data_IF_444365888465
#
_entry.id   IF_444365888465
#
_cell.length_a   1.000
_cell.length_b   1.000
_cell.length_c   1.000
_cell.angle_alpha   90.00
_cell.angle_beta   90.00
_cell.angle_gamma   90.00
#
_symmetry.space_group_name_H-M   'P 1'
#
loop_
_entity.id
_entity.type
_entity.pdbx_description
1 polymer ?
#
# COMPACT_ATOMS: atom_id res chain seq x y z
N UNK A 1 10.91 -21.93 15.70
CA UNK A 1 10.00 -21.04 16.19
C UNK A 1 9.13 -20.16 15.12
N UNK A 2 7.85 -19.92 15.45
CA UNK A 2 7.14 -19.38 14.27
C UNK A 2 7.17 -18.40 13.76
N UNK A 3 7.93 -17.27 12.98
CA UNK A 3 7.43 -16.46 12.38
C UNK A 3 6.55 -15.39 13.09
N UNK A 4 5.18 -15.70 13.58
CA UNK A 4 4.21 -15.09 13.79
C UNK A 4 4.43 -15.04 15.07
N UNK A 5 5.19 -15.74 16.30
CA UNK A 5 5.64 -15.12 17.15
C UNK A 5 6.50 -13.95 17.49
N UNK A 6 7.13 -13.81 16.54
CA UNK A 6 8.14 -12.49 16.36
C UNK A 6 7.67 -11.48 15.87
N UNK A 7 6.58 -10.95 14.87
CA UNK A 7 5.75 -10.31 14.21
C UNK A 7 5.16 -9.52 15.69
N UNK A 8 4.85 -8.21 15.59
CA UNK A 8 3.73 -7.53 16.50
C UNK A 8 2.30 -7.75 15.72
N UNK A 9 1.38 -8.31 16.77
CA UNK A 9 0.47 -8.49 16.28
C UNK A 9 -0.78 -6.95 15.96
N UNK A 10 -0.85 -7.12 15.25
CA UNK A 10 -1.85 -5.68 14.75
C UNK A 10 -3.23 -6.05 15.13
N UNK A 11 -3.84 -5.50 16.18
CA UNK A 11 -4.85 -5.78 16.49
C UNK A 11 -6.14 -5.22 15.58
N UNK A 12 -7.33 -5.43 14.66
CA UNK A 12 -7.73 -4.81 13.79
C UNK A 12 -8.97 -3.32 14.41
N UNK A 13 -8.98 -3.34 16.13
CA UNK A 13 -9.70 -2.34 16.65
C UNK A 13 -8.92 -1.08 16.82
N UNK A 14 -7.50 -1.61 17.72
CA UNK A 14 -7.01 -0.30 17.73
C UNK A 14 -6.38 0.35 16.52
N UNK A 15 -6.14 -0.49 15.08
CA UNK A 15 -5.81 0.55 14.42
C UNK A 15 -7.61 0.90 13.61
N UNK A 16 -8.95 0.49 13.91
CA UNK A 16 -9.69 1.43 13.25
C UNK A 16 -9.79 2.55 14.70
N UNK A 17 -9.44 2.34 15.97
CA UNK A 17 -9.42 3.26 16.68
C UNK A 17 -9.01 4.30 16.78
N UNK A 18 -7.31 4.25 16.26
CA UNK A 18 -6.43 5.11 15.59
C UNK A 18 -6.56 5.86 14.66
N UNK A 19 -7.52 5.72 13.78
CA UNK A 19 -7.63 6.28 12.79
C UNK A 19 -8.58 7.12 12.60
N UNK A 20 -9.81 6.43 13.25
CA UNK A 20 -10.95 7.19 14.26
C UNK A 20 -10.74 8.62 15.07
N UNK A 21 -9.81 8.38 15.52
CA UNK A 21 -9.11 9.82 16.43
C UNK A 21 -7.91 10.11 15.45
N UNK A 22 -7.48 10.66 14.39
CA UNK A 22 -7.27 11.05 13.71
C UNK A 22 -8.21 12.08 12.62
N UNK A 23 -9.33 11.64 12.84
CA UNK A 23 -10.29 11.70 11.51
C UNK A 23 -11.07 13.18 11.74
N UNK A 24 -10.88 13.77 13.18
CA UNK A 24 -11.56 14.68 13.75
C UNK A 24 -10.63 15.47 15.31
N UNK A 25 -10.89 16.63 15.13
CA UNK A 25 -10.21 17.00 16.49
C UNK A 25 -11.38 16.97 17.80
N UNK A 26 -10.35 16.78 18.59
CA UNK A 26 -10.96 16.54 19.89
C UNK A 26 -11.55 15.00 20.25
N UNK A 27 -11.26 14.17 19.51
CA UNK A 27 -11.57 12.87 19.47
C UNK A 27 -10.01 12.13 20.28
N UNK A 28 -10.33 11.46 21.51
CA UNK A 28 -9.12 10.65 22.17
C UNK A 28 -9.62 8.88 22.32
N UNK A 29 -8.71 8.36 22.68
CA UNK A 29 -8.76 6.68 22.88
C UNK A 29 -8.77 7.08 24.17
N UNK A 30 -9.30 6.70 24.82
CA UNK A 30 -9.63 5.83 25.91
C UNK A 30 -9.60 5.12 27.11
N UNK A 31 -8.78 4.94 27.83
CA UNK A 31 -9.25 3.06 28.78
C UNK A 31 -10.80 3.31 29.26
N UNK A 32 -11.24 2.54 29.71
CA UNK A 32 -12.12 1.96 30.15
C UNK A 32 -11.96 1.56 31.71
N UNK A 33 -12.68 2.49 32.81
CA UNK A 33 -12.35 2.30 33.89
C UNK A 33 -13.36 1.46 34.78
N UNK A 34 -13.11 0.28 35.78
CA UNK A 34 -13.51 -0.75 35.95
C UNK A 34 -14.94 -0.71 37.18
N UNK A 35 -14.61 0.64 37.66
CA UNK A 35 -15.19 1.23 38.59
C UNK A 35 -16.86 2.09 38.21
N UNK A 36 -16.39 2.52 36.71
CA UNK A 36 -17.45 3.45 36.22
C UNK A 36 -18.29 2.57 35.83
N UNK A 37 -19.69 3.66 36.03
CA UNK A 37 -21.13 2.78 35.67
C UNK A 37 -21.23 3.36 34.44
N UNK A 38 -20.69 2.59 33.24
CA UNK A 38 -21.25 3.20 32.17
C UNK A 38 -22.54 2.32 31.57
N UNK A 39 -23.51 3.01 31.01
CA UNK A 39 -24.83 2.99 30.11
C UNK A 39 -24.59 2.58 28.80
N UNK A 40 -25.12 1.85 27.93
CA UNK A 40 -24.55 1.23 26.71
C UNK A 40 -25.86 2.28 25.82
N UNK A 41 -26.05 3.32 25.31
CA UNK A 41 -26.91 3.73 23.95
C UNK A 41 -26.91 3.43 22.69
N UNK A 42 -28.02 3.05 22.28
CA UNK A 42 -28.41 3.18 20.68
C UNK A 42 -28.54 4.67 20.40
N UNK A 43 -27.92 5.47 19.47
CA UNK A 43 -28.12 6.46 19.35
C UNK A 43 -28.60 6.46 17.57
N UNK A 44 -29.20 7.53 17.33
CA UNK A 44 -30.01 7.68 16.09
C UNK A 44 -29.89 8.89 15.26
N UNK A 45 -29.53 9.47 14.55
CA UNK A 45 -29.45 10.78 13.82
C UNK A 45 -30.56 10.96 13.19
N UNK A 46 -30.68 12.11 12.28
CA UNK A 46 -31.78 12.51 11.45
C UNK A 46 -31.85 11.86 10.01
N UNK A 47 -30.98 11.23 9.92
CA UNK A 47 -30.84 10.55 8.23
C UNK A 47 -30.99 9.02 8.79
N UNK A 48 -31.41 8.40 9.81
CA UNK A 48 -31.44 7.17 10.79
C UNK A 48 -30.24 6.37 10.28
N UNK A 49 -29.32 6.91 10.74
CA UNK A 49 -27.60 5.92 10.86
C UNK A 49 -27.55 5.78 12.48
N UNK A 50 -27.70 4.68 13.18
CA UNK A 50 -27.73 3.93 14.13
C UNK A 50 -25.93 3.70 14.48
N UNK A 51 -25.80 4.11 16.20
CA UNK A 51 -24.39 4.00 16.54
C UNK A 51 -24.74 3.37 17.78
N UNK A 52 -23.92 2.52 18.41
CA UNK A 52 -23.90 2.04 19.79
C UNK A 52 -23.08 2.53 20.26
N UNK A 53 -23.53 3.42 21.29
CA UNK A 53 -22.45 4.28 22.17
C UNK A 53 -22.35 3.99 23.67
N UNK A 54 -21.31 4.53 24.35
CA UNK A 54 -21.53 4.07 25.72
C UNK A 54 -21.30 5.26 26.09
N UNK A 55 -21.88 6.13 27.60
CA UNK A 55 -22.04 7.15 28.27
C UNK A 55 -21.35 6.54 30.13
N UNK A 56 -20.69 7.72 30.40
CA UNK A 56 -20.22 7.80 31.95
C UNK A 56 -21.78 8.47 33.02
N UNK A 57 -22.60 7.69 33.18
CA UNK A 57 -24.31 7.95 33.78
C UNK A 57 -23.84 8.66 35.15
N UNK A 58 -23.01 8.27 35.96
CA UNK A 58 -22.42 9.32 37.15
C UNK A 58 -22.07 10.77 36.65
N UNK A 59 -21.27 10.75 35.96
CA UNK A 59 -20.66 12.13 34.80
C UNK A 59 -21.92 12.92 34.44
N UNK A 60 -22.43 12.18 33.86
CA UNK A 60 -24.07 12.74 32.81
C UNK A 60 -25.01 13.04 34.28
N UNK A 61 -24.98 12.57 35.49
CA UNK A 61 -25.78 13.01 36.44
C UNK A 61 -25.65 14.06 36.93
N UNK A 62 -24.00 13.71 37.44
CA UNK A 62 -23.14 15.24 37.84
C UNK A 62 -23.73 16.84 37.16
N UNK A 63 -23.52 16.25 35.96
CA UNK A 63 -23.65 17.92 34.67
C UNK A 63 -25.63 18.36 35.25
N UNK A 64 -26.63 17.11 35.47
CA UNK A 64 -27.41 17.69 35.82
C UNK A 64 -27.71 17.70 37.18
N UNK A 65 -27.25 17.60 37.99
CA UNK A 65 -27.43 17.76 39.32
C UNK A 65 -27.63 19.03 39.36
N UNK A 66 -27.63 20.54 39.41
CA UNK A 66 -28.31 21.15 39.56
C UNK A 66 -29.72 21.46 38.88
N UNK A 67 -30.23 20.41 38.23
CA UNK A 67 -31.74 20.26 37.76
C UNK A 67 -32.88 19.28 38.90
N UNK A 68 -31.43 18.38 39.49
CA UNK A 68 -32.30 17.58 40.07
C UNK A 68 -31.28 17.27 42.16
N UNK A 69 -31.65 18.22 42.49
CA UNK A 69 -30.72 18.17 43.99
C UNK A 69 -31.14 17.78 44.66
N UNK A 70 -30.20 16.45 45.80
CA UNK A 70 -30.65 16.06 46.95
C UNK A 70 -31.12 14.65 46.69
N UNK A 71 -30.99 14.12 45.79
CA UNK A 71 -31.27 12.53 44.77
C UNK A 71 -29.41 11.95 45.27
N UNK A 72 -29.28 10.64 46.00
CA UNK A 72 -28.02 10.08 46.12
C UNK A 72 -27.73 9.53 44.63
N UNK A 73 -27.70 9.99 43.45
CA UNK A 73 -28.01 9.07 42.40
C UNK A 73 -26.76 8.00 42.60
N UNK A 74 -25.35 8.43 42.91
CA UNK A 74 -24.65 6.84 43.45
C UNK A 74 -25.15 5.93 43.73
N UNK A 75 -25.65 5.74 44.52
CA UNK A 75 -26.95 4.55 45.12
C UNK A 75 -28.48 4.34 44.49
N UNK A 76 -28.27 4.56 43.48
CA UNK A 76 -29.12 4.61 42.45
C UNK A 76 -29.10 3.46 41.41
N UNK A 77 -29.87 2.35 41.60
CA UNK A 77 -29.38 0.67 41.24
C UNK A 77 -29.68 1.34 39.34
N UNK A 78 -28.55 0.83 38.55
CA UNK A 78 -28.00 0.80 37.10
C UNK A 78 -29.47 0.87 36.22
N UNK A 79 -30.33 -0.52 36.70
CA UNK A 79 -31.37 -0.96 36.35
C UNK A 79 -32.85 0.29 36.35
N UNK A 80 -32.92 0.87 37.68
CA UNK A 80 -33.39 1.88 37.80
C UNK A 80 -33.31 3.15 36.85
N UNK A 81 -32.15 3.95 36.57
CA UNK A 81 -31.30 4.43 36.17
C UNK A 81 -31.82 4.38 34.30
N UNK A 82 -31.81 3.36 34.07
CA UNK A 82 -31.71 2.80 32.31
C UNK A 82 -33.54 3.07 32.44
N UNK A 83 -34.48 2.80 33.09
CA UNK A 83 -35.87 2.49 33.04
C UNK A 83 -36.12 4.20 32.68
N UNK A 84 -35.58 5.09 33.70
CA UNK A 84 -35.88 6.78 34.12
C UNK A 84 -35.36 7.20 32.67
N UNK A 85 -34.08 7.13 32.06
CA UNK A 85 -33.52 7.40 31.41
C UNK A 85 -34.24 7.54 30.18
N UNK A 86 -34.66 6.35 29.62
CA UNK A 86 -35.37 6.05 28.64
C UNK A 86 -37.07 6.98 28.51
N UNK A 87 -37.30 7.22 29.36
CA UNK A 87 -38.49 8.35 29.57
C UNK A 87 -38.59 9.38 29.20
N UNK A 88 -37.13 10.28 29.21
CA UNK A 88 -36.30 11.35 29.16
C UNK A 88 -35.92 11.74 27.92
N UNK A 89 -36.09 11.03 26.48
CA UNK A 89 -35.76 11.18 25.45
C UNK A 89 -34.01 11.71 25.10
N UNK A 90 -33.25 10.94 25.66
CA UNK A 90 -31.83 11.90 25.54
C UNK A 90 -31.47 12.20 24.73
N UNK A 91 -30.85 13.38 24.09
CA UNK A 91 -30.50 13.41 22.82
C UNK A 91 -28.88 14.22 22.82
N UNK A 92 -27.94 13.91 22.21
CA UNK A 92 -26.68 14.40 22.39
C UNK A 92 -26.00 14.82 21.10
N UNK A 93 -25.83 16.47 21.24
CA UNK A 93 -24.88 17.11 20.70
C UNK A 93 -23.38 16.71 19.80
N UNK A 94 -23.25 16.08 18.67
CA UNK A 94 -21.72 15.37 18.49
C UNK A 94 -21.27 15.92 17.25
N UNK A 95 -20.34 16.60 16.89
CA UNK A 95 -19.68 17.31 15.61
C UNK A 95 -21.10 18.27 15.12
N UNK A 96 -21.55 18.44 15.90
CA UNK A 96 -22.35 19.91 15.34
C UNK A 96 -23.89 19.04 14.72
N UNK A 97 -24.10 17.85 15.07
CA UNK A 97 -24.99 16.93 14.50
C UNK A 97 -25.76 15.85 15.93
N UNK A 98 -26.98 16.23 16.02
CA UNK A 98 -28.21 15.95 17.12
C UNK A 98 -28.37 14.34 16.87
N UNK A 99 -27.74 13.40 17.92
CA UNK A 99 -27.92 12.21 18.34
C UNK A 99 -29.19 11.65 19.18
N UNK A 100 -30.37 11.14 18.84
CA UNK A 100 -31.69 10.65 19.63
C UNK A 100 -31.23 9.39 20.21
N UNK A 101 -31.02 8.84 21.52
CA UNK A 101 -31.15 7.69 22.28
C UNK A 101 -32.25 7.11 21.78
N UNK A 102 -32.61 6.11 20.75
CA UNK A 102 -33.64 5.20 20.85
C UNK A 102 -34.06 4.33 22.36
N UNK A 103 -33.11 3.80 22.66
CA UNK A 103 -32.74 2.40 23.96
C UNK A 103 -31.17 3.15 24.57
N UNK A 104 -31.46 3.05 25.63
CA UNK A 104 -30.79 3.06 26.32
C UNK A 104 -30.45 1.73 27.50
N UNK A 105 -29.49 1.24 27.70
CA UNK A 105 -29.46 -0.30 28.35
C UNK A 105 -28.28 -0.31 29.23
N UNK A 106 -28.34 -1.83 29.95
CA UNK A 106 -27.09 -2.39 30.53
C UNK A 106 -26.22 -2.87 29.72
N UNK A 107 -25.21 -2.42 29.70
CA UNK A 107 -24.23 -3.60 28.56
C UNK A 107 -24.09 -4.70 29.28
N UNK A 108 -24.64 -6.25 28.20
CA UNK A 108 -25.05 -7.31 28.28
C UNK A 108 -23.33 -7.81 28.41
N UNK A 109 -22.58 -7.22 27.74
CA UNK A 109 -20.72 -7.31 27.45
C UNK A 109 -20.14 -6.93 28.35
N UNK A 110 -19.05 -7.53 28.85
CA UNK A 110 -17.58 -6.44 29.58
C UNK A 110 -17.85 -5.30 28.02
N UNK A 111 -17.55 -3.96 28.57
CA UNK A 111 -17.18 -3.40 27.86
C UNK A 111 -15.46 -3.11 27.01
N UNK A 112 -15.81 -2.97 26.06
CA UNK A 112 -14.07 -2.94 25.73
C UNK A 112 -12.74 -1.81 26.33
N UNK A 113 -12.00 -2.40 26.62
CA UNK A 113 -11.01 -1.86 27.58
C UNK A 113 -10.21 -0.19 27.04
N UNK A 114 -10.56 -0.53 25.34
CA UNK A 114 -10.45 1.21 25.05
C UNK A 114 -11.44 1.51 24.32
N UNK A 115 -11.82 2.75 24.38
CA UNK A 115 -13.10 3.05 23.46
C UNK A 115 -12.72 4.48 22.90
N UNK A 116 -13.18 4.92 21.42
CA UNK A 116 -12.79 5.98 21.07
C UNK A 116 -14.21 7.34 22.15
N UNK A 117 -13.83 8.43 22.81
CA UNK A 117 -13.91 9.33 23.77
C UNK A 117 -14.50 10.67 22.29
N UNK A 118 -15.85 10.74 22.13
CA UNK A 118 -16.12 12.07 21.04
C UNK A 118 -16.62 12.85 22.31
N UNK A 119 -16.34 14.24 22.18
CA UNK A 119 -16.88 15.71 22.31
C UNK A 119 -18.38 15.45 22.47
N UNK A 120 -19.14 15.73 22.98
CA UNK A 120 -20.64 15.18 22.73
C UNK A 120 -20.99 16.38 24.12
N UNK A 121 -22.12 17.10 23.78
CA UNK A 121 -22.99 17.74 24.91
C UNK A 121 -24.30 16.81 25.35
N UNK A 122 -25.05 16.59 26.23
CA UNK A 122 -24.43 17.34 27.66
C UNK A 122 -23.18 16.63 28.15
N UNK A 123 -22.93 15.23 28.18
CA UNK A 123 -21.67 14.72 28.02
C UNK A 123 -20.70 13.98 27.21
N UNK A 124 -19.59 13.37 27.48
CA UNK A 124 -19.17 12.97 26.51
C UNK A 124 -19.68 11.07 26.08
N UNK A 125 -19.02 10.68 25.03
CA UNK A 125 -19.82 9.83 24.81
C UNK A 125 -18.50 8.54 24.13
N UNK A 126 -18.73 7.48 24.33
CA UNK A 126 -17.72 6.26 24.00
C UNK A 126 -18.15 6.04 22.65
N UNK A 127 -17.20 5.07 21.42
CA UNK A 127 -18.22 4.22 20.84
C UNK A 127 -16.55 3.42 20.52
N UNK A 128 -16.88 2.15 19.72
CA UNK A 128 -16.22 1.40 18.92
C UNK A 128 -15.59 2.12 17.59
N UNK A 129 -16.84 2.23 17.01
CA UNK A 129 -16.96 3.31 15.72
C UNK A 129 -18.05 4.17 15.53
N UNK A 130 -17.65 5.02 14.84
CA UNK A 130 -18.19 6.14 14.66
C UNK A 130 -19.04 6.43 13.15
N UNK A 131 -20.28 6.57 12.82
CA UNK A 131 -20.59 6.58 11.40
C UNK A 131 -20.11 8.11 10.85
N UNK A 132 -19.98 8.27 10.03
CA UNK A 132 -19.77 9.83 9.04
C UNK A 132 -18.35 9.29 8.36
N UNK A 133 -17.49 8.31 9.20
CA UNK A 133 -16.35 8.35 8.11
C UNK A 133 -16.73 7.14 7.08
N UNK A 134 -17.87 6.99 6.23
CA UNK A 134 -17.54 6.84 5.00
C UNK A 134 -16.22 7.79 4.36
N UNK A 135 -15.20 6.96 4.04
CA UNK A 135 -14.49 7.18 3.67
C UNK A 135 -14.26 7.84 2.42
N UNK A 136 -14.84 8.83 2.55
CA UNK A 136 -14.26 10.50 1.72
C UNK A 136 -12.53 10.77 1.88
N UNK A 137 -11.76 10.34 1.21
CA UNK A 137 -10.53 10.24 1.17
C UNK A 137 -10.44 11.48 1.30
N UNK A 138 -10.70 12.32 2.53
CA UNK A 138 -9.81 13.46 2.89
C UNK A 138 -8.72 13.57 3.64
N UNK A 139 -7.61 13.73 2.76
CA UNK A 139 -6.60 14.24 3.25
C UNK A 139 -5.25 13.23 4.01
N UNK A 140 -4.83 12.38 3.43
CA UNK A 140 -3.42 11.93 3.48
C UNK A 140 -3.74 10.80 2.73
N UNK A 141 -4.83 10.44 2.13
CA UNK A 141 -4.65 9.23 1.18
C UNK A 141 -3.83 9.68 0.43
N UNK A 142 -2.40 8.33 -0.28
CA UNK A 142 -1.50 8.64 -1.37
C UNK A 142 -2.44 8.63 -2.17
N UNK A 143 -2.05 10.19 -3.17
CA UNK A 143 -2.53 10.39 -4.43
C UNK A 143 -2.07 9.56 -5.05
N UNK A 144 -3.03 8.44 -5.80
CA UNK A 144 -2.38 7.42 -6.79
C UNK A 144 -1.92 7.98 -8.24
N UNK A 145 -2.54 8.93 -8.25
CA UNK A 145 -2.39 10.06 -9.60
C UNK A 145 -0.97 10.54 -9.60
N UNK A 146 -0.33 10.43 -8.47
CA UNK A 146 1.36 10.96 -8.60
C UNK A 146 1.93 10.14 -7.49
N UNK A 147 1.78 8.77 -8.05
CA UNK A 147 2.68 7.64 -7.64
C UNK A 147 3.53 7.24 -9.10
N UNK A 148 4.86 7.52 -8.54
CA UNK A 148 6.29 7.13 -9.48
C UNK A 148 6.14 5.82 -9.73
N UNK A 149 5.72 5.42 -11.10
CA UNK A 149 6.01 4.56 -11.74
C UNK A 149 7.00 4.25 -12.72
N UNK A 150 8.13 3.57 -12.81
CA UNK A 150 9.17 3.44 -13.61
C UNK A 150 8.62 2.62 -14.81
N UNK A 151 8.44 2.91 -16.20
CA UNK A 151 8.33 2.96 -17.42
C UNK A 151 9.02 2.55 -18.47
N UNK A 152 9.88 1.26 -18.42
CA UNK A 152 11.17 0.88 -19.28
C UNK A 152 10.77 0.78 -20.86
N UNK A 153 11.59 1.01 -21.43
CA UNK A 153 11.73 0.65 -23.23
C UNK A 153 12.21 -0.53 -23.51
N UNK A 154 11.93 -1.36 -23.77
CA UNK A 154 12.33 -2.75 -23.55
C UNK A 154 13.18 -3.08 -25.15
N UNK A 155 14.14 -3.44 -25.51
CA UNK A 155 14.45 -4.04 -26.88
C UNK A 155 13.91 -5.49 -27.10
N UNK A 156 14.19 -6.46 -25.80
CA UNK A 156 13.68 -7.89 -26.18
C UNK A 156 14.30 -8.23 -25.86
N UNK A 157 14.19 -9.55 -25.37
CA UNK A 157 14.28 -10.68 -24.14
C UNK A 157 14.82 -11.65 -24.50
N UNK A 158 15.92 -12.47 -23.77
CA UNK A 158 16.69 -13.75 -24.68
C UNK A 158 16.88 -14.44 -23.33
N UNK A 159 16.53 -15.95 -23.36
CA UNK A 159 17.10 -16.84 -22.44
C UNK A 159 18.26 -17.64 -22.46
N UNK A 160 19.05 -17.62 -21.86
CA UNK A 160 20.48 -18.51 -22.07
C UNK A 160 20.83 -19.07 -20.54
N UNK A 161 21.30 -19.96 -20.56
CA UNK A 161 22.23 -20.33 -19.07
C UNK A 161 22.94 -19.91 -18.50
N UNK A 162 23.61 -19.80 -17.46
CA UNK A 162 23.87 -19.01 -16.45
C UNK A 162 25.45 -18.91 -16.84
N UNK A 163 25.88 -20.51 -17.40
CA UNK A 163 27.50 -20.60 -17.40
C UNK A 163 27.53 -20.02 -19.26
N UNK A 164 26.52 -19.73 -19.95
CA UNK A 164 26.88 -18.94 -21.00
C UNK A 164 27.50 -17.36 -20.46
N UNK A 165 26.87 -16.77 -19.82
CA UNK A 165 27.61 -15.33 -19.11
C UNK A 165 28.57 -15.49 -18.50
N UNK A 166 29.47 -16.19 -17.93
CA UNK A 166 30.28 -16.87 -17.02
C UNK A 166 31.56 -16.06 -17.57
N UNK A 167 31.67 -16.03 -19.12
CA UNK A 167 33.25 -15.38 -19.79
C UNK A 167 33.25 -14.15 -20.05
N UNK A 168 31.73 -13.84 -20.26
CA UNK A 168 31.41 -12.61 -20.66
C UNK A 168 32.80 -11.76 -20.72
N UNK A 169 32.80 -10.62 -21.69
CA UNK A 169 33.84 -9.61 -21.31
C UNK A 169 33.51 -8.63 -22.02
N UNK A 170 33.91 -7.46 -21.79
CA UNK A 170 34.17 -6.23 -22.63
C UNK A 170 34.62 -6.05 -24.03
N UNK A 171 33.38 -5.74 -25.12
CA UNK A 171 33.79 -6.14 -26.21
C UNK A 171 33.05 -7.06 -27.10
N UNK A 172 32.36 -8.22 -25.90
CA UNK A 172 31.44 -9.15 -26.49
C UNK A 172 30.01 -8.22 -26.88
N UNK A 173 29.59 -9.12 -28.10
CA UNK A 173 28.08 -8.83 -28.45
C UNK A 173 27.19 -9.97 -27.65
N UNK A 174 26.35 -9.62 -27.52
CA UNK A 174 24.81 -10.18 -26.59
C UNK A 174 24.07 -10.30 -28.10
N UNK A 175 24.06 -10.82 -28.89
CA UNK A 175 22.43 -10.55 -29.86
C UNK A 175 21.37 -10.64 -29.57
N UNK A 176 20.20 -9.88 -29.43
CA UNK A 176 18.98 -10.21 -29.42
C UNK A 176 18.03 -11.00 -30.01
N UNK A 177 18.19 -11.87 -29.56
CA UNK A 177 17.27 -13.57 -30.00
C UNK A 177 15.68 -13.05 -30.55
N UNK A 178 15.08 -12.33 -29.61
CA UNK A 178 13.91 -12.10 -29.56
C UNK A 178 13.93 -10.34 -29.56
N UNK A 179 13.60 -9.78 -30.54
CA UNK A 179 13.43 -8.12 -30.68
C UNK A 179 11.99 -7.93 -30.38
N UNK A 180 11.63 -7.50 -28.95
CA UNK A 180 10.22 -7.84 -28.73
C UNK A 180 10.30 -5.74 -27.84
N UNK A 181 9.64 -4.91 -29.23
CA UNK A 181 9.91 -3.84 -28.96
C UNK A 181 8.94 -3.61 -27.61
N UNK A 182 8.47 -3.21 -26.04
CA UNK A 182 7.38 -2.66 -25.74
C UNK A 182 7.75 -1.91 -24.44
N UNK A 183 7.11 -1.00 -24.22
CA UNK A 183 7.26 -0.51 -22.73
C UNK A 183 5.99 -0.95 -21.43
N UNK A 184 7.23 -1.35 -20.41
CA UNK A 184 6.71 -2.10 -19.28
C UNK A 184 6.82 -1.32 -18.15
N UNK A 185 5.63 -1.65 -16.89
CA UNK A 185 5.74 -0.92 -16.07
C UNK A 185 5.70 -2.63 -15.48
N UNK A 186 6.65 -3.17 -13.76
CA UNK A 186 6.96 -3.86 -13.28
C UNK A 186 7.08 -5.24 -14.28
N UNK A 187 6.16 -6.11 -13.96
CA UNK A 187 6.11 -7.25 -15.02
C UNK A 187 5.16 -7.03 -15.99
N UNK A 188 4.34 -6.40 -16.32
CA UNK A 188 3.37 -6.07 -16.93
C UNK A 188 3.76 -5.14 -18.51
N UNK A 189 3.18 -5.91 -19.40
CA UNK A 189 3.74 -5.14 -20.63
C UNK A 189 2.30 -4.26 -21.11
N UNK A 190 2.76 -3.19 -21.87
CA UNK A 190 1.79 -2.34 -21.77
C UNK A 190 1.53 -2.29 -23.15
N UNK A 191 2.49 -1.36 -24.39
CA UNK A 191 2.25 -0.83 -25.57
C UNK A 191 3.56 -1.61 -26.31
N UNK A 192 3.27 -2.27 -27.53
CA UNK A 192 4.35 -1.96 -28.28
C UNK A 192 5.29 -0.63 -28.89
N UNK A 193 6.05 -0.53 -29.42
CA UNK A 193 6.92 0.70 -29.57
C UNK A 193 7.79 0.71 -30.72
N UNK A 194 7.74 1.61 -31.34
CA UNK A 194 8.69 1.95 -32.94
C UNK A 194 10.01 3.33 -32.33
N UNK A 195 11.23 2.10 -32.30
CA UNK A 195 12.54 3.80 -31.82
C UNK A 195 13.12 3.67 -33.23
N UNK A 196 13.00 4.98 -33.95
CA UNK A 196 14.13 5.61 -35.02
C UNK A 196 15.01 6.38 -34.89
N UNK A 197 15.64 6.80 -33.63
CA UNK A 197 17.09 6.85 -33.73
C UNK A 197 17.22 8.51 -33.34
N UNK A 198 15.76 9.47 -32.92
CA UNK A 198 16.07 11.04 -33.33
C UNK A 198 15.21 10.98 -31.10
N UNK A 199 15.79 10.11 -30.26
CA UNK A 199 15.80 10.63 -28.74
C UNK A 199 13.87 10.08 -28.58
N UNK A 200 13.58 9.76 -29.42
CA UNK A 200 12.04 9.71 -29.55
C UNK A 200 11.13 8.35 -29.55
N UNK A 201 10.57 7.63 -29.22
CA UNK A 201 9.98 6.38 -29.89
C UNK A 201 8.34 6.76 -29.95
N UNK A 202 7.85 6.06 -30.35
CA UNK A 202 6.43 6.48 -31.12
C UNK A 202 5.82 4.84 -30.86
N UNK A 203 4.73 5.33 -29.70
CA UNK A 203 3.73 3.94 -29.13
C UNK A 203 2.95 3.38 -30.21
N UNK A 204 2.93 2.16 -29.89
CA UNK A 204 2.27 1.20 -31.37
C UNK A 204 1.08 0.85 -30.25
N UNK A 205 0.75 -0.92 -30.72
CA UNK A 205 -0.67 -1.15 -29.92
C UNK A 205 -0.23 -1.61 -28.54
N UNK A 206 -1.85 -1.64 -27.88
CA UNK A 206 -1.60 -1.98 -26.44
C UNK A 206 -1.32 -3.71 -26.76
N UNK A 207 -0.35 -4.08 -25.75
CA UNK A 207 -0.14 -5.70 -25.18
C UNK A 207 -0.94 -5.88 -24.45
N UNK A 208 -2.02 -6.78 -24.39
CA UNK A 208 -2.74 -7.67 -23.42
C UNK A 208 -2.10 -8.66 -23.08
N UNK A 209 -1.30 -8.81 -22.01
CA UNK A 209 -0.55 -10.09 -21.32
C UNK A 209 -1.47 -11.31 -21.21
N UNK A 210 -1.61 -12.20 -22.11
CA UNK A 210 -2.38 -13.24 -21.50
C UNK A 210 -1.67 -14.42 -21.58
N UNK A 211 -0.18 -14.16 -21.81
CA UNK A 211 0.55 -15.71 -21.76
C UNK A 211 1.60 -15.04 -20.31
N UNK A 212 1.38 -16.03 -19.06
CA UNK A 212 2.70 -16.13 -18.88
C UNK A 212 3.41 -17.17 -19.40
N UNK A 213 4.48 -17.33 -19.47
CA UNK A 213 5.54 -18.47 -20.13
C UNK A 213 4.76 -19.19 -18.92
N UNK A 214 4.14 -20.55 -19.66
CA UNK A 214 4.52 -22.11 -18.77
C UNK A 214 5.57 -22.12 -18.28
N UNK A 215 6.18 -22.23 -16.94
CA UNK A 215 7.41 -23.02 -16.67
C UNK A 215 7.15 -24.57 -17.35
N UNK A 216 8.25 -25.12 -17.80
CA UNK A 216 7.98 -26.38 -18.17
C UNK A 216 9.29 -26.69 -17.22
N UNK A 217 8.21 -28.01 -16.30
CA UNK A 217 8.96 -28.71 -15.18
C UNK A 217 9.58 -30.02 -15.89
N UNK A 218 11.09 -29.41 -16.43
CA UNK A 218 12.25 -30.73 -16.28
C UNK A 218 12.96 -31.02 -14.94
N UNK A 219 12.75 -32.21 -14.97
CA UNK A 219 13.25 -32.93 -13.57
C UNK A 219 14.95 -32.88 -14.28
N UNK A 220 15.59 -31.90 -13.57
CA UNK A 220 17.01 -31.46 -14.07
C UNK A 220 17.57 -31.77 -12.66
N UNK A 221 18.82 -32.14 -12.31
CA UNK A 221 19.64 -32.50 -11.75
C UNK A 221 20.45 -31.09 -11.64
N UNK A 222 20.89 -30.78 -10.41
CA UNK A 222 21.00 -29.71 -10.12
C UNK A 222 22.35 -28.85 -10.46
N UNK A 223 22.32 -29.17 -11.62
CA UNK A 223 23.84 -28.12 -12.39
C UNK A 223 23.16 -26.57 -12.05
N UNK A 224 23.82 -26.46 -11.76
CA UNK A 224 23.10 -24.40 -11.42
C UNK A 224 24.00 -23.73 -12.07
N UNK A 225 24.96 -24.21 -13.30
CA UNK A 225 25.44 -23.20 -14.18
C UNK A 225 24.42 -23.17 -14.79
N UNK A 226 23.99 -24.05 -15.00
CA UNK A 226 22.76 -24.86 -16.18
C UNK A 226 21.22 -23.62 -15.98
N UNK A 227 21.30 -23.37 -14.90
CA UNK A 227 20.05 -22.42 -14.74
C UNK A 227 19.60 -21.58 -15.60
N UNK A 228 18.89 -21.40 -16.34
CA UNK A 228 17.94 -20.54 -17.15
C UNK A 228 18.21 -19.12 -16.71
N UNK A 229 18.76 -18.01 -17.24
CA UNK A 229 18.42 -16.70 -16.97
C UNK A 229 17.98 -15.86 -17.79
N UNK A 230 17.00 -15.21 -17.28
CA UNK A 230 16.31 -14.01 -18.40
C UNK A 230 17.05 -12.87 -18.68
N UNK A 231 17.38 -12.50 -19.73
CA UNK A 231 18.38 -11.66 -20.28
C UNK A 231 17.35 -10.57 -20.87
N UNK A 232 17.08 -9.03 -20.60
CA UNK A 232 16.36 -8.03 -20.25
C UNK A 232 17.43 -7.32 -21.34
N UNK A 233 17.19 -6.45 -22.34
CA UNK A 233 17.61 -5.51 -22.74
C UNK A 233 16.98 -4.13 -22.71
N UNK A 234 17.23 -2.97 -22.45
CA UNK A 234 16.43 -1.87 -21.95
C UNK A 234 17.28 -0.36 -22.30
N UNK A 235 16.30 -0.20 -23.50
CA UNK A 235 17.26 1.20 -24.06
C UNK A 235 16.90 2.23 -23.01
N UNK A 236 15.82 2.57 -22.99
CA UNK A 236 15.31 3.64 -21.34
C UNK A 236 14.93 3.03 -20.92
N UNK A 237 14.40 4.21 -18.98
CA UNK A 237 13.71 4.16 -18.66
C UNK A 237 13.67 5.75 -17.51
N UNK A 238 12.22 5.59 -17.74
CA UNK A 238 11.67 7.29 -17.36
C UNK A 238 10.79 7.02 -16.09
N UNK A 239 10.45 7.80 -15.13
CA UNK A 239 9.62 7.91 -13.79
C UNK A 239 8.78 8.72 -15.05
N UNK A 240 7.22 7.92 -14.44
CA UNK A 240 6.08 8.50 -14.98
C UNK A 240 4.74 8.61 -13.82
N UNK A 241 4.02 9.38 -13.89
CA UNK A 241 2.82 9.11 -12.63
C UNK A 241 1.68 8.41 -13.79
N UNK A 242 0.99 7.91 -12.84
CA UNK A 242 -0.12 6.93 -13.08
C UNK A 242 -0.92 7.74 -14.40
N UNK A 243 -1.53 8.88 -14.19
CA UNK A 243 -2.11 10.11 -14.75
C UNK A 243 -1.70 10.41 -16.48
N UNK A 244 -0.10 10.41 -16.13
CA UNK A 244 1.15 10.76 -17.31
C UNK A 244 0.24 9.23 -18.48
N UNK A 245 0.54 7.83 -17.62
CA UNK A 245 0.43 6.49 -18.37
C UNK A 245 -0.87 6.54 -18.78
N UNK A 246 -2.03 7.30 -18.02
CA UNK A 246 -3.66 7.37 -18.57
C UNK A 246 -3.84 7.78 -19.86
N UNK A 247 -2.92 8.75 -20.00
CA UNK A 247 -2.54 10.00 -21.08
C UNK A 247 -2.04 8.88 -22.59
N UNK A 248 -1.11 8.00 -22.30
CA UNK A 248 -0.64 7.39 -23.15
C UNK A 248 -1.79 6.83 -24.01
N UNK A 249 -1.54 7.13 -25.67
CA UNK A 249 -2.22 6.59 -26.38
C UNK A 249 -1.43 5.76 -27.31
N UNK A 250 -1.94 5.26 -28.83
CA UNK A 250 -1.70 4.37 -30.08
C UNK A 250 -1.04 5.64 -30.46
N UNK A 251 0.37 6.20 -30.87
CA UNK A 251 0.96 7.15 -31.75
C UNK A 251 0.97 8.58 -31.10
N UNK A 252 0.98 7.81 -29.41
CA UNK A 252 2.14 9.25 -28.89
C UNK A 252 3.06 8.93 -28.80
N UNK A 253 3.68 10.01 -28.69
CA UNK A 253 5.47 10.46 -28.99
C UNK A 253 6.63 10.40 -27.52
N UNK A 254 7.20 9.51 -26.88
CA UNK A 254 7.75 9.21 -25.45
C UNK A 254 9.11 9.72 -26.19
N UNK A 255 9.68 10.73 -25.13
CA UNK A 255 11.23 10.99 -25.27
C UNK A 255 11.74 9.68 -24.87
N UNK A 256 13.20 9.43 -25.04
CA UNK A 256 14.35 8.84 -24.46
C UNK A 256 15.85 9.51 -24.32
N UNK A 257 15.84 9.10 -23.44
CA UNK A 257 17.61 9.66 -23.27
C UNK A 257 18.55 10.31 -24.59
N UNK A 258 18.79 11.30 -24.72
CA UNK A 258 20.12 11.50 -25.62
C UNK A 258 20.90 10.69 -25.98
N UNK A 259 20.98 9.65 -27.01
CA UNK A 259 22.21 8.59 -27.40
C UNK A 259 21.65 7.07 -26.08
N UNK A 260 20.15 6.91 -26.03
CA UNK A 260 20.05 6.00 -25.04
C UNK A 260 20.48 4.87 -26.19
N UNK A 261 20.16 5.11 -27.65
CA UNK A 261 21.43 3.45 -28.17
C UNK A 261 22.74 3.26 -27.52
N UNK A 262 23.40 4.05 -27.52
CA UNK A 262 24.91 3.49 -26.90
C UNK A 262 25.17 3.46 -25.21
N UNK A 263 23.72 3.44 -24.87
CA UNK A 263 24.06 3.22 -23.07
C UNK A 263 22.86 2.30 -22.86
N UNK A 264 22.22 1.14 -24.01
CA UNK A 264 21.68 -0.14 -23.56
C UNK A 264 22.12 -0.62 -21.85
N UNK A 265 21.19 -1.04 -21.03
CA UNK A 265 21.30 -1.51 -19.66
C UNK A 265 21.01 -2.77 -20.44
N UNK A 266 21.37 -4.09 -19.56
CA UNK A 266 21.17 -5.32 -19.92
C UNK A 266 20.77 -5.98 -18.30
N UNK A 267 19.48 -6.30 -17.98
CA UNK A 267 19.44 -6.70 -16.75
C UNK A 267 19.73 -8.32 -16.90
N UNK A 268 20.02 -8.84 -15.92
CA UNK A 268 19.66 -9.99 -15.52
C UNK A 268 18.55 -10.83 -14.46
N UNK A 269 17.28 -11.43 -14.68
CA UNK A 269 16.15 -11.55 -14.17
C UNK A 269 16.19 -10.37 -12.95
N UNK A 270 15.67 -8.95 -13.99
CA UNK A 270 15.81 -8.02 -13.54
C UNK A 270 17.11 -7.14 -12.84
N UNK A 271 17.86 -7.68 -12.68
CA UNK A 271 19.18 -7.09 -12.24
C UNK A 271 19.66 -6.45 -12.78
N UNK A 272 20.36 -5.42 -12.89
CA UNK A 272 21.35 -4.76 -13.74
C UNK A 272 22.80 -5.62 -13.25
N UNK A 273 22.70 -6.01 -14.89
CA UNK A 273 24.25 -6.88 -15.13
C UNK A 273 25.21 -5.96 -15.49
N UNK A 274 24.58 -5.45 -16.77
CA UNK A 274 25.82 -4.87 -17.71
C UNK A 274 25.33 -3.59 -18.32
N UNK A 275 26.35 -2.56 -19.19
CA UNK A 275 25.86 -1.78 -20.18
C UNK A 275 26.40 -1.80 -21.51
N UNK A 276 26.39 -1.74 -22.44
CA UNK A 276 26.29 -1.56 -23.80
C UNK A 276 25.96 -0.84 -24.84
N UNK A 277 26.37 -0.83 -25.85
CA UNK A 277 25.89 -0.05 -27.14
C UNK A 277 25.54 -1.12 -28.26
N UNK A 278 23.87 -0.49 -28.61
CA UNK A 278 22.99 -1.31 -29.56
C UNK A 278 24.29 -1.02 -31.03
N UNK A 279 24.05 -2.18 -31.19
CA UNK A 279 25.16 -2.17 -33.19
C UNK A 279 23.90 -3.00 -33.92
N UNK A 280 23.81 -2.92 -35.20
CA UNK A 280 23.31 -3.53 -36.51
C UNK A 280 24.31 -4.78 -37.09
N UNK A 281 23.85 -5.95 -37.06
CA UNK A 281 24.73 -6.91 -37.81
C UNK A 281 24.48 -7.04 -39.11
N UNK A 282 25.36 -7.54 -39.66
CA UNK A 282 25.74 -7.41 -41.33
C UNK A 282 23.99 -8.20 -41.80
N UNK A 283 24.01 -9.45 -40.86
CA UNK A 283 22.64 -10.53 -41.14
C UNK A 283 21.57 -9.57 -41.00
N UNK A 284 21.49 -8.36 -40.48
CA UNK A 284 19.56 -7.98 -39.98
C UNK A 284 19.58 -8.20 -38.77
N UNK A 285 20.34 -8.40 -38.05
CA UNK A 285 19.84 -8.58 -36.37
C UNK A 285 20.35 -7.22 -35.32
N UNK A 286 19.98 -7.36 -34.20
CA UNK A 286 20.35 -6.26 -33.20
C UNK A 286 21.57 -7.21 -32.35
N UNK A 287 22.28 -6.20 -31.92
CA UNK A 287 22.74 -6.97 -30.52
C UNK A 287 23.46 -6.09 -30.10
N UNK A 288 24.22 -5.89 -28.38
CA UNK A 288 24.37 -5.26 -27.42
C UNK A 288 26.10 -5.30 -27.42
N UNK A 289 26.93 -4.39 -27.85
CA UNK A 289 28.14 -4.28 -27.77
C UNK A 289 28.11 -4.11 -25.97
N UNK A 290 28.97 -5.32 -25.37
CA UNK A 290 29.49 -4.54 -24.09
C UNK A 290 29.77 -4.04 -23.57
N UNK A 291 30.03 -2.86 -23.04
CA UNK A 291 30.81 -2.04 -22.72
C UNK A 291 31.69 -2.18 -21.42
N UNK A 292 30.55 -2.62 -20.39
CA UNK A 292 30.95 -2.78 -18.83
C UNK A 292 30.15 -3.42 -18.32
N UNK A 293 30.74 -4.30 -17.46
CA UNK A 293 30.19 -5.58 -16.72
C UNK A 293 29.51 -4.78 -15.37
N UNK A 294 28.70 -4.89 -14.58
CA UNK A 294 28.61 -4.61 -13.32
C UNK A 294 28.92 -5.64 -12.22
N UNK A 295 29.97 -6.49 -12.06
CA UNK A 295 30.25 -7.40 -11.35
C UNK A 295 30.28 -6.56 -9.58
N UNK A 296 29.87 -7.04 -8.42
CA UNK A 296 29.92 -6.54 -7.29
C UNK A 296 31.06 -7.03 -7.44
N UNK A 297 31.98 -6.49 -6.91
CA UNK A 297 33.10 -7.11 -6.16
C UNK A 297 33.07 -7.79 -4.70
N UNK A 298 32.77 -9.05 -4.49
CA UNK A 298 33.21 -9.54 -3.07
C UNK A 298 34.17 -8.99 -2.83
N UNK A 299 33.93 -8.21 -1.45
CA UNK A 299 34.80 -7.78 -0.53
C UNK A 299 35.31 -9.08 0.01
N UNK A 300 36.68 -9.06 -0.36
CA UNK A 300 37.36 -10.15 -0.05
C UNK A 300 37.26 -9.71 1.13
N UNK A 301 37.05 -10.50 2.35
CA UNK A 301 37.33 -10.48 3.90
C UNK A 301 38.69 -10.94 3.78
N UNK A 302 39.84 -9.95 3.68
CA UNK A 302 40.98 -10.35 4.28
C UNK A 302 40.72 -10.52 5.84
N UNK A 303 40.87 -11.82 6.22
CA UNK A 303 41.42 -12.13 7.66
C UNK A 303 42.28 -11.75 7.85
N UNK A 304 41.98 -11.18 9.21
CA UNK A 304 43.94 -10.55 9.87
C UNK A 304 44.22 -11.01 10.38
N UNK A 305 44.13 -12.58 10.87
CA UNK A 305 44.71 -13.22 11.93
C UNK A 305 45.52 -14.05 11.40
N UNK A 306 46.67 -13.93 10.40
CA UNK A 306 47.71 -14.65 10.17
C UNK A 306 49.14 -14.68 10.73
N UNK A 307 49.38 -14.40 11.61
CA UNK A 307 50.58 -13.95 11.91
C UNK A 307 50.54 -13.92 13.38
N UNK A 308 50.50 -14.73 14.32
CA UNK A 308 51.60 -15.16 15.59
C UNK A 308 51.42 -16.76 16.02
#
# INVERSE_FOLDING_TARGET
>A
MSLRSQLRLSNSTQMMLTRAQHAAPGREIIETQGETRYLQLLLVDEYNQQVTAFFDVDLWLKNMDSHLPGIPWQQVPSSYLTRWLNTLQLSFLVEDVIWTAEDIILPEQPIPARLLSLPAEPCTILCLDWPGESVEESGAGINLAEVPLELRYVLGINQAPLSALADLVPGDLLVIRQPLYYLAIGQHNLFSFSYQGNDEVIVGKAIFDNQQPGIAEDECLLDWTKLPVDIEFVLDRNVITLEKLNNINVGSVLPVSTGAEKIIKIYLNRKFFAMGELVALEGGGLAVEVNQINMRQENTMSDPDAEQ
#
